data_IF_743637533045
#
_entry.id   IF_743637533045
#
_cell.length_a   1.000
_cell.length_b   1.000
_cell.length_c   1.000
_cell.angle_alpha   90.00
_cell.angle_beta   90.00
_cell.angle_gamma   90.00
#
_symmetry.space_group_name_H-M   'P 1'
#
loop_
_entity.id
_entity.type
_entity.pdbx_description
1 polymer ?
#
# COMPACT_ATOMS: atom_id res chain seq x y z
N UNK A 1 -10.10 8.04 -13.46
CA UNK A 1 -11.42 7.56 -12.61
C UNK A 1 -12.85 7.79 -13.85
N UNK A 2 -12.71 8.26 -15.15
CA UNK A 2 -13.92 8.80 -15.89
C UNK A 2 -14.60 7.03 -15.99
N UNK A 3 -13.63 6.07 -16.20
CA UNK A 3 -14.19 5.07 -16.45
C UNK A 3 -15.17 4.10 -15.55
N UNK A 4 -14.34 4.33 -14.44
CA UNK A 4 -15.29 3.91 -13.32
C UNK A 4 -16.55 4.72 -13.01
N UNK A 5 -16.40 5.46 -13.38
CA UNK A 5 -17.59 6.61 -12.75
C UNK A 5 -18.72 6.23 -13.78
N UNK A 6 -18.11 6.10 -14.83
CA UNK A 6 -19.32 5.57 -16.07
C UNK A 6 -20.07 4.24 -15.61
N UNK A 7 -19.81 4.09 -14.70
CA UNK A 7 -20.44 2.62 -13.67
C UNK A 7 -21.32 2.57 -12.45
N UNK A 8 -21.68 3.61 -12.82
CA UNK A 8 -22.25 3.88 -11.77
C UNK A 8 -21.86 4.02 -9.94
N UNK A 9 -20.72 4.77 -10.30
CA UNK A 9 -19.62 5.05 -8.85
C UNK A 9 -19.47 6.56 -9.30
N UNK A 10 -19.16 6.95 -8.08
CA UNK A 10 -18.20 8.11 -8.14
C UNK A 10 -17.32 8.11 -7.20
N UNK A 11 -16.50 8.24 -8.25
CA UNK A 11 -14.88 8.37 -7.66
C UNK A 11 -14.12 9.79 -7.21
N UNK A 12 -13.76 9.39 -5.74
CA UNK A 12 -12.98 10.59 -4.99
C UNK A 12 -11.72 10.25 -5.12
N UNK A 13 -10.77 11.13 -5.76
CA UNK A 13 -9.03 11.08 -5.77
C UNK A 13 -8.59 12.16 -4.76
N UNK A 14 -7.71 11.17 -3.98
CA UNK A 14 -7.39 12.36 -2.69
C UNK A 14 -5.68 12.64 -2.86
N UNK A 15 -4.81 14.34 -2.71
CA UNK A 15 -3.80 14.07 -2.41
C UNK A 15 -3.67 14.70 -0.76
N UNK A 16 -2.84 13.65 -0.48
CA UNK A 16 -2.01 13.48 1.14
C UNK A 16 -1.25 13.60 1.36
N UNK A 17 -0.05 14.30 2.60
CA UNK A 17 0.87 14.50 2.81
C UNK A 17 1.89 12.89 2.36
N UNK A 18 2.65 13.08 1.58
CA UNK A 18 4.00 12.52 1.60
C UNK A 18 5.24 12.42 2.37
N UNK A 19 6.10 11.32 2.03
CA UNK A 19 7.02 11.32 3.40
C UNK A 19 7.58 11.36 4.47
N UNK A 20 8.72 12.78 4.30
CA UNK A 20 8.64 12.60 5.97
C UNK A 20 7.61 13.86 6.51
N UNK A 21 7.17 14.54 5.64
CA UNK A 21 5.51 15.63 6.07
C UNK A 21 4.39 14.63 6.00
N UNK A 22 4.31 13.64 5.91
CA UNK A 22 2.78 12.34 6.48
C UNK A 22 3.76 11.94 7.35
N UNK A 23 4.64 11.47 7.49
CA UNK A 23 4.95 10.34 8.45
C UNK A 23 6.49 10.92 9.07
N UNK A 24 5.97 11.64 10.69
CA UNK A 24 7.31 11.96 11.35
C UNK A 24 6.96 11.86 12.82
N UNK A 25 7.64 12.17 13.46
CA UNK A 25 7.99 11.86 15.16
C UNK A 25 9.46 12.42 15.76
N UNK A 26 8.46 13.49 16.48
CA UNK A 26 9.57 14.50 17.15
C UNK A 26 9.05 14.63 18.71
N UNK A 27 9.94 14.78 19.54
CA UNK A 27 9.38 15.00 21.16
C UNK A 27 8.78 16.65 21.45
N UNK A 28 9.02 17.22 20.89
CA UNK A 28 8.51 18.80 20.74
C UNK A 28 7.17 18.75 20.04
N UNK A 29 6.84 18.02 18.83
CA UNK A 29 5.50 17.81 18.36
C UNK A 29 4.49 16.72 19.47
N UNK A 30 4.93 16.19 20.31
CA UNK A 30 4.04 15.35 20.97
C UNK A 30 3.79 16.53 22.89
N UNK A 31 4.61 17.33 22.65
CA UNK A 31 4.38 18.10 24.04
C UNK A 31 3.48 19.12 23.48
N UNK A 32 3.82 19.70 22.33
CA UNK A 32 2.64 20.68 22.14
C UNK A 32 0.81 20.36 21.85
N UNK A 33 1.18 19.27 20.84
CA UNK A 33 -0.65 18.76 20.71
C UNK A 33 -1.09 18.00 21.98
N UNK A 34 -0.36 17.74 23.16
CA UNK A 34 -1.25 17.20 23.93
C UNK A 34 -1.40 15.70 23.50
N UNK A 35 -1.60 15.13 22.53
CA UNK A 35 -1.74 14.14 21.65
C UNK A 35 -0.73 13.15 21.33
N UNK A 36 -0.23 12.20 20.92
CA UNK A 36 0.88 11.64 20.08
C UNK A 36 -0.08 11.66 18.29
N UNK A 37 0.84 12.20 17.62
CA UNK A 37 0.35 12.37 16.28
C UNK A 37 1.81 12.34 15.23
N UNK A 38 1.82 11.27 14.37
CA UNK A 38 3.12 10.78 13.91
C UNK A 38 2.47 10.92 12.54
N UNK A 39 1.22 10.23 12.13
CA UNK A 39 0.81 10.01 10.63
C UNK A 39 0.03 10.35 10.24
N UNK A 40 0.91 12.04 9.90
CA UNK A 40 -0.08 13.24 8.71
C UNK A 40 -1.23 12.56 7.99
N UNK A 41 0.41 11.80 7.06
CA UNK A 41 -0.92 11.17 6.11
C UNK A 41 -2.22 10.27 5.87
N UNK A 42 -2.21 9.78 7.42
CA UNK A 42 -2.97 8.74 7.73
C UNK A 42 -4.24 10.10 7.95
N UNK A 43 -3.79 10.75 8.64
CA UNK A 43 -4.73 11.94 9.35
C UNK A 43 -5.40 13.07 8.10
N UNK A 44 -4.48 12.97 6.93
CA UNK A 44 -5.01 14.01 5.82
C UNK A 44 -6.35 12.97 5.11
N UNK A 45 -6.08 11.61 5.18
CA UNK A 45 -6.88 10.29 4.36
C UNK A 45 -8.07 10.54 5.26
N UNK A 46 -7.70 10.58 6.59
CA UNK A 46 -9.36 10.45 7.60
C UNK A 46 -9.80 11.61 7.17
N UNK A 47 -9.73 12.63 7.16
CA UNK A 47 -9.95 13.91 7.13
C UNK A 47 -10.88 14.15 5.59
N UNK A 48 -10.08 13.36 4.69
CA UNK A 48 -11.19 13.25 3.50
C UNK A 48 -11.83 12.21 3.06
N UNK A 49 -12.18 11.10 4.31
CA UNK A 49 -12.88 9.86 4.20
C UNK A 49 -14.34 11.03 4.89
N UNK A 50 -13.92 11.94 5.98
CA UNK A 50 -14.82 12.70 6.72
C UNK A 50 -15.71 13.79 5.88
N UNK A 51 -14.51 13.87 5.21
CA UNK A 51 -15.35 14.94 3.94
C UNK A 51 -16.28 14.53 2.96
N UNK A 52 -15.97 13.18 2.59
CA UNK A 52 -16.93 12.28 1.66
C UNK A 52 -17.76 12.39 2.42
N UNK A 53 -18.11 11.60 3.68
CA UNK A 53 -18.92 11.70 4.63
C UNK A 53 -20.10 12.74 4.75
N UNK A 54 -20.17 14.20 4.61
CA UNK A 54 -20.39 15.16 5.12
C UNK A 54 -20.94 15.85 3.66
N UNK A 55 -20.12 15.47 2.41
CA UNK A 55 -20.46 15.80 1.41
C UNK A 55 -20.97 15.26 -0.02
N UNK A 56 -20.58 13.75 -0.12
CA UNK A 56 -20.69 12.96 -1.48
C UNK A 56 -22.24 13.00 -1.74
N UNK A 57 -23.26 12.65 -0.85
CA UNK A 57 -24.93 13.08 -1.26
C UNK A 57 -25.13 14.08 -2.42
N UNK A 58 -24.41 15.39 -2.32
CA UNK A 58 -24.24 16.65 -3.57
C UNK A 58 -23.38 16.09 -4.54
N UNK A 59 -22.89 15.17 -4.81
CA UNK A 59 -22.21 14.48 -5.75
C UNK A 59 -22.92 13.52 -6.20
N UNK A 60 -24.16 13.00 -5.74
CA UNK A 60 -24.88 11.84 -6.23
C UNK A 60 -24.47 10.58 -5.57
N UNK A 61 -23.24 10.47 -4.88
CA UNK A 61 -22.93 9.44 -3.78
C UNK A 61 -23.75 9.05 -2.93
N UNK A 62 -23.03 7.80 -1.96
CA UNK A 62 -23.85 7.56 -0.94
C UNK A 62 -23.27 7.80 0.10
N UNK A 63 -22.92 8.33 1.20
CA UNK A 63 -21.85 8.14 2.63
C UNK A 63 -21.92 7.04 3.15
N UNK A 64 -23.34 6.05 3.24
CA UNK A 64 -22.91 5.24 3.58
C UNK A 64 -22.69 3.70 2.83
N UNK A 65 -22.12 4.01 1.80
CA UNK A 65 -21.77 2.95 0.95
C UNK A 65 -20.40 3.37 0.02
N UNK A 66 -19.47 4.09 1.00
CA UNK A 66 -17.93 4.45 0.85
C UNK A 66 -16.95 3.18 0.47
N UNK A 67 -16.35 2.63 -0.30
CA UNK A 67 -15.25 1.90 -0.83
C UNK A 67 -13.68 2.49 -0.72
N UNK A 68 -13.03 2.31 0.22
CA UNK A 68 -11.52 2.40 0.28
C UNK A 68 -10.76 1.57 -1.12
N UNK A 69 -10.16 2.62 -1.64
CA UNK A 69 -9.06 1.30 -2.41
C UNK A 69 -7.29 1.57 -2.84
N UNK A 70 -6.54 1.23 -2.62
CA UNK A 70 -5.08 1.46 -3.35
C UNK A 70 -4.28 0.86 -3.67
N UNK A 71 -3.08 1.01 -4.33
CA UNK A 71 -2.38 0.04 -4.61
C UNK A 71 -0.83 0.41 -3.90
N UNK A 72 -0.27 -0.85 -3.57
CA UNK A 72 1.21 -0.61 -2.99
C UNK A 72 1.22 0.37 -1.89
N UNK A 73 1.94 1.42 -1.70
CA UNK A 73 1.68 2.28 -0.36
C UNK A 73 0.06 3.14 -0.30
N UNK A 74 -0.86 3.06 -1.20
CA UNK A 74 -2.12 3.18 -1.19
C UNK A 74 -2.77 2.18 -0.56
N UNK A 75 -2.68 0.97 -1.00
CA UNK A 75 -2.80 -0.73 -0.09
C UNK A 75 -2.27 -0.66 1.35
N UNK A 76 -1.34 0.10 1.52
CA UNK A 76 -0.75 -0.12 3.02
C UNK A 76 -1.35 0.80 4.13
N UNK A 77 -1.45 2.12 3.34
CA UNK A 77 -2.83 3.16 3.80
C UNK A 77 -4.12 2.57 4.01
N UNK A 78 -5.04 2.06 3.15
CA UNK A 78 -6.15 1.22 3.22
C UNK A 78 -6.22 0.06 4.53
N UNK A 79 -5.24 -0.70 4.72
CA UNK A 79 -5.02 -1.49 5.39
C UNK A 79 -4.46 -1.18 6.94
N UNK A 80 -3.60 0.08 7.22
CA UNK A 80 -3.43 1.41 8.01
C UNK A 80 -4.98 1.87 8.69
N UNK A 81 -5.49 2.76 7.98
CA UNK A 81 -6.89 3.01 8.24
C UNK A 81 -7.98 1.74 8.69
N UNK A 82 -7.90 0.69 8.00
CA UNK A 82 -8.65 -0.70 8.65
C UNK A 82 -8.22 -0.58 9.92
N UNK A 83 -6.65 -0.80 10.58
CA UNK A 83 -6.56 -0.97 11.95
C UNK A 83 -6.94 0.32 12.48
N UNK A 84 -6.90 1.72 12.60
CA UNK A 84 -7.20 2.73 13.24
C UNK A 84 -8.60 3.11 13.67
N UNK A 85 -8.30 2.99 14.77
CA UNK A 85 -9.71 3.54 15.68
C UNK A 85 -10.23 4.87 15.10
N UNK A 86 -9.62 5.98 15.07
CA UNK A 86 -10.13 7.38 14.11
C UNK A 86 -10.38 7.04 12.63
N UNK A 87 -10.36 5.97 11.87
CA UNK A 87 -11.30 6.11 11.11
C UNK A 87 -12.60 4.82 11.00
N UNK A 88 -12.89 4.46 12.05
CA UNK A 88 -14.22 3.76 12.35
C UNK A 88 -15.68 4.89 11.67
N UNK A 89 -16.06 3.25 10.49
CA UNK A 89 -17.21 4.04 10.46
C UNK A 89 -16.95 4.99 9.19
N UNK A 90 -15.78 5.54 8.79
CA UNK A 90 -16.18 6.18 7.57
C UNK A 90 -15.79 5.44 6.22
N UNK A 91 -16.00 4.37 5.79
CA UNK A 91 -15.47 3.67 4.93
C UNK A 91 -16.10 2.48 5.34
N UNK A 92 -16.66 1.38 4.34
CA UNK A 92 -18.12 0.78 4.53
C UNK A 92 -17.39 -0.88 3.94
N UNK A 93 -16.19 -0.54 3.07
CA UNK A 93 -15.65 -1.71 1.77
C UNK A 93 -14.51 -1.51 1.58
N UNK A 94 -13.36 -2.12 1.18
CA UNK A 94 -11.94 -1.62 0.83
C UNK A 94 -11.47 -2.97 -0.34
N UNK A 95 -10.66 -2.74 -0.94
CA UNK A 95 -10.00 -2.91 -2.18
C UNK A 95 -8.67 -2.61 -1.66
N UNK A 96 -7.46 -3.86 -1.71
CA UNK A 96 -6.44 -3.92 -1.24
C UNK A 96 -5.08 -4.14 -2.35
N UNK A 97 -5.02 -4.02 -3.22
CA UNK A 97 -3.93 -3.77 -4.16
C UNK A 97 -2.66 -4.60 -4.12
N UNK A 98 -1.93 -4.74 -3.91
CA UNK A 98 -0.38 -5.43 -3.82
C UNK A 98 0.44 -4.79 -2.57
N UNK A 99 -1.01 -5.23 -1.37
CA UNK A 99 -0.32 -4.58 -0.30
C UNK A 99 0.72 -5.34 0.38
N UNK A 100 1.43 -4.94 1.03
CA UNK A 100 2.90 -5.63 1.64
C UNK A 100 2.76 -5.64 3.32
N UNK A 101 3.58 -6.96 3.45
CA UNK A 101 3.63 -7.19 5.27
C UNK A 101 4.85 -6.39 6.07
N UNK A 102 5.78 -5.03 4.73
CA UNK A 102 6.82 -4.83 5.98
C UNK A 102 5.99 -3.95 7.39
N UNK A 103 6.96 -4.26 8.23
CA UNK A 103 6.66 -4.28 9.59
C UNK A 103 6.68 -2.55 9.39
N UNK A 104 5.69 -1.84 10.02
CA UNK A 104 5.37 -0.32 10.47
C UNK A 104 6.89 0.20 11.95
N UNK A 105 6.87 1.52 11.20
CA UNK A 105 8.19 2.40 12.39
C UNK A 105 7.64 1.66 13.40
N UNK A 106 8.56 1.31 14.75
CA UNK A 106 7.76 2.05 16.13
C UNK A 106 8.28 3.48 16.40
N UNK A 107 7.58 3.74 17.32
CA UNK A 107 7.76 5.10 17.98
C UNK A 107 8.97 5.46 18.05
N UNK A 108 10.14 4.58 19.04
CA UNK A 108 10.96 5.32 19.35
C UNK A 108 12.25 5.37 18.08
N UNK A 109 12.25 4.58 17.05
CA UNK A 109 13.32 4.55 15.92
C UNK A 109 12.74 5.81 15.20
N UNK A 110 10.84 6.27 15.36
CA UNK A 110 10.57 7.19 14.76
C UNK A 110 10.76 8.51 15.18
N UNK A 111 10.89 8.93 16.61
CA UNK A 111 11.46 10.30 17.30
C UNK A 111 13.30 10.01 17.08
N UNK A 112 13.84 8.94 17.24
CA UNK A 112 15.48 9.35 16.90
C UNK A 112 15.53 9.84 15.05
N UNK A 113 14.55 9.05 14.27
CA UNK A 113 14.83 9.80 13.18
C UNK A 113 14.40 11.41 12.99
N UNK A 114 13.46 11.31 13.43
CA UNK A 114 12.94 12.76 13.62
C UNK A 114 14.37 14.11 14.85
N UNK A 115 14.93 13.40 15.40
CA UNK A 115 15.96 14.22 16.54
C UNK A 115 17.44 14.39 15.07
N UNK A 116 17.95 12.93 14.64
CA UNK A 116 18.55 12.92 13.61
C UNK A 116 18.06 14.29 12.05
N UNK A 117 17.13 14.46 11.69
CA UNK A 117 16.73 15.38 10.59
C UNK A 117 16.44 16.65 11.37
N UNK A 118 16.10 16.78 12.46
CA UNK A 118 16.30 18.03 13.04
C UNK A 118 17.77 18.63 13.40
N UNK A 119 18.75 17.48 13.84
CA UNK A 119 20.29 17.53 14.06
C UNK A 119 20.62 18.32 12.29
N UNK A 120 20.36 17.55 10.96
CA UNK A 120 20.53 17.79 9.81
C UNK A 120 20.30 19.78 9.26
N UNK A 121 19.20 19.61 10.05
CA UNK A 121 18.88 21.58 10.00
C UNK A 121 18.84 22.36 11.14
N UNK A 122 20.08 21.61 11.69
CA UNK A 122 21.02 22.60 12.30
C UNK A 122 19.93 22.95 13.77
N UNK A 123 18.88 22.33 13.77
CA UNK A 123 17.84 22.52 14.93
C UNK A 123 17.90 20.82 16.04
N UNK A 124 19.16 20.84 16.92
CA UNK A 124 19.08 19.67 17.62
C UNK A 124 18.47 19.97 18.96
N UNK A 125 17.64 21.15 19.24
CA UNK A 125 16.82 21.26 20.44
C UNK A 125 15.73 21.64 20.27
N UNK A 126 14.83 22.05 18.64
CA UNK A 126 14.16 22.09 18.13
C UNK A 126 12.48 22.26 18.73
N UNK A 127 12.03 23.37 18.57
CA UNK A 127 10.73 23.51 19.12
C UNK A 127 9.55 23.42 18.32
N UNK A 128 8.51 22.98 18.45
CA UNK A 128 7.31 22.85 17.23
C UNK A 128 7.86 23.88 16.13
N UNK A 129 7.76 24.61 16.77
CA UNK A 129 7.33 26.43 15.67
C UNK A 129 8.88 25.89 14.80
N UNK A 130 10.23 26.08 15.18
CA UNK A 130 11.07 25.88 14.29
C UNK A 130 11.12 24.55 13.73
N UNK A 131 10.81 23.42 13.72
CA UNK A 131 10.66 22.21 13.21
C UNK A 131 9.14 22.95 11.51
N UNK A 132 8.02 23.24 12.63
CA UNK A 132 7.20 23.82 11.39
C UNK A 132 7.72 25.13 10.45
N UNK A 133 8.78 25.64 10.89
CA UNK A 133 9.70 26.58 10.08
C UNK A 133 10.51 25.82 8.98
N UNK A 134 10.59 24.65 8.79
CA UNK A 134 11.32 24.04 7.75
C UNK A 134 10.86 24.01 6.67
N UNK A 135 11.78 24.87 5.28
CA UNK A 135 10.91 24.67 4.14
C UNK A 135 10.45 23.19 3.49
N UNK A 136 9.06 22.67 2.88
CA UNK A 136 9.08 21.23 2.86
C UNK A 136 9.78 21.05 1.80
N UNK A 137 10.46 21.92 0.51
CA UNK A 137 11.60 21.86 -0.46
C UNK A 137 12.87 21.24 0.10
N UNK A 138 12.63 21.32 1.46
CA UNK A 138 14.70 20.91 1.59
C UNK A 138 14.17 19.62 2.21
N UNK A 139 13.34 18.96 2.36
CA UNK A 139 13.04 17.25 2.59
C UNK A 139 12.93 17.01 1.35
N UNK A 140 13.02 17.22 0.19
CA UNK A 140 13.39 16.84 -1.22
C UNK A 140 14.61 16.00 -1.67
N UNK A 141 15.57 16.99 -0.92
CA UNK A 141 16.50 16.76 -1.20
C UNK A 141 18.27 16.14 -0.23
N UNK A 142 17.01 15.18 0.76
CA UNK A 142 17.30 14.45 1.87
C UNK A 142 18.24 13.26 1.08
N UNK A 143 19.11 12.45 1.35
CA UNK A 143 19.98 11.41 0.68
C UNK A 143 19.67 10.18 2.23
N UNK A 144 20.26 8.91 1.70
CA UNK A 144 20.21 8.25 2.86
C UNK A 144 21.34 8.73 3.37
N UNK A 145 21.02 8.03 4.67
CA UNK A 145 19.97 7.29 5.57
C UNK A 145 18.59 8.30 5.70
N UNK A 146 18.94 9.90 6.11
CA UNK A 146 17.60 9.76 6.56
C UNK A 146 16.51 10.42 5.56
N UNK A 147 16.62 10.15 3.94
CA UNK A 147 15.37 9.53 2.76
C UNK A 147 15.13 8.33 2.58
N UNK A 148 15.23 7.95 4.14
CA UNK A 148 14.47 6.18 4.23
C UNK A 148 13.06 6.59 4.25
N UNK A 149 12.55 5.92 3.07
CA UNK A 149 10.97 5.93 2.99
C UNK A 149 10.42 5.60 4.08
N UNK A 150 9.51 6.67 4.70
CA UNK A 150 8.44 6.66 6.00
C UNK A 150 7.46 6.02 5.75
N UNK A 151 7.61 5.40 6.94
CA UNK A 151 6.28 4.16 6.83
C UNK A 151 5.44 4.51 7.96
N UNK A 152 4.37 3.85 7.79
CA UNK A 152 3.24 4.33 9.45
C UNK A 152 4.02 3.92 10.91
N UNK A 153 4.10 5.08 11.37
CA UNK A 153 4.55 4.94 12.75
C UNK A 153 3.46 4.70 14.11
N UNK A 154 3.88 3.37 14.53
CA UNK A 154 2.92 2.73 15.77
C UNK A 154 3.58 3.63 17.04
N UNK A 155 2.11 3.86 17.97
CA UNK A 155 2.32 4.21 19.23
C UNK A 155 1.77 5.40 19.19
N UNK A 156 1.16 6.04 18.36
CA UNK A 156 0.19 7.44 18.39
C UNK A 156 -1.83 7.15 18.31
N UNK A 157 -2.54 8.14 18.40
CA UNK A 157 -4.14 7.93 18.37
C UNK A 157 -4.46 7.31 17.07
N UNK A 158 -3.77 7.71 16.03
CA UNK A 158 -3.97 7.03 14.38
C UNK A 158 -3.55 5.62 13.94
N UNK A 159 -2.64 5.20 14.85
CA UNK A 159 -2.18 3.82 14.60
C UNK A 159 -1.30 3.42 15.95
N UNK A 160 -2.36 3.06 17.10
CA UNK A 160 -1.95 2.44 18.12
C UNK A 160 -1.19 1.31 18.36
N UNK A 161 -1.26 0.52 17.88
CA UNK A 161 -0.89 -0.83 17.46
C UNK A 161 -0.36 -1.01 16.18
N UNK A 162 0.75 -2.42 15.88
CA UNK A 162 1.29 -2.58 14.95
C UNK A 162 -0.04 -3.43 14.08
N UNK A 163 0.16 -3.00 12.55
CA UNK A 163 -1.26 -2.81 11.91
C UNK A 163 -1.10 -4.70 11.39
N UNK A 164 -0.38 -5.53 11.72
CA UNK A 164 -0.96 -6.70 11.57
C UNK A 164 -0.81 -7.38 12.84
N UNK A 165 -0.37 -7.00 13.92
CA UNK A 165 -1.29 -7.37 15.23
C UNK A 165 -2.71 -7.53 15.44
N UNK A 166 -3.23 -5.78 14.62
CA UNK A 166 -4.54 -5.97 14.72
C UNK A 166 -5.02 -6.41 14.10
N UNK A 167 -4.67 -7.02 13.09
CA UNK A 167 -5.81 -8.28 11.65
C UNK A 167 -5.49 -9.44 12.65
N UNK A 168 -4.20 -9.75 13.13
CA UNK A 168 -3.95 -11.23 13.93
C UNK A 168 -5.30 -10.97 15.08
N UNK A 169 -5.29 -9.99 15.85
CA UNK A 169 -5.93 -9.93 17.23
C UNK A 169 -7.16 -9.77 16.84
N UNK A 170 -8.29 -10.10 15.38
CA UNK A 170 -9.83 -9.36 14.75
C UNK A 170 -9.94 -8.41 15.32
N UNK A 171 -8.75 -7.09 15.50
CA UNK A 171 -10.03 -6.19 15.70
C UNK A 171 -9.91 -4.60 14.36
N UNK A 172 -9.45 -5.19 13.39
CA UNK A 172 -9.22 -4.50 12.13
C UNK A 172 -10.87 -4.04 12.00
N UNK A 173 -11.09 -3.14 11.49
CA UNK A 173 -12.72 -2.86 11.26
C UNK A 173 -13.61 -4.17 10.49
N UNK A 174 -14.48 -4.52 10.84
CA UNK A 174 -14.91 -5.68 9.98
C UNK A 174 -15.98 -5.13 8.95
N UNK A 175 -15.17 -5.36 8.09
CA UNK A 175 -15.77 -4.69 6.39
C UNK A 175 -15.92 -5.99 5.70
N UNK A 176 -16.86 -5.96 4.42
CA UNK A 176 -16.08 -6.95 2.88
C UNK A 176 -14.74 -6.33 2.10
N UNK A 177 -13.91 -6.65 2.19
CA UNK A 177 -12.80 -6.87 1.57
C UNK A 177 -12.83 -7.30 0.42
N UNK A 178 -11.67 -7.12 -0.87
CA UNK A 178 -11.16 -7.61 -1.86
C UNK A 178 -9.74 -7.51 -1.61
N UNK A 179 -8.93 -8.57 -1.96
CA UNK A 179 -7.52 -8.42 -1.68
C UNK A 179 -6.59 -8.76 -2.77
N UNK A 180 -6.17 -8.49 -3.50
CA UNK A 180 -4.81 -9.60 -4.45
C UNK A 180 -3.43 -8.90 -4.66
N UNK A 181 -2.42 -9.58 -5.61
CA UNK A 181 -0.98 -8.91 -5.70
C UNK A 181 -1.08 -9.83 -7.31
N UNK A 182 -0.48 -9.05 -7.85
CA UNK A 182 0.37 -9.54 -9.39
C UNK A 182 1.60 -10.80 -9.07
N UNK A 183 1.61 -11.30 -10.84
CA UNK A 183 2.48 -12.61 -10.15
C UNK A 183 3.77 -11.88 -10.18
N UNK A 184 4.34 -10.91 -10.78
CA UNK A 184 5.84 -10.79 -10.73
C UNK A 184 5.63 -8.97 -9.75
N UNK A 185 5.52 -9.06 -8.46
CA UNK A 185 5.25 -8.10 -7.42
C UNK A 185 6.92 -8.31 -7.14
N UNK A 186 7.78 -8.99 -7.72
CA UNK A 186 9.21 -8.54 -7.20
C UNK A 186 9.72 -7.89 -8.14
N UNK A 187 9.29 -7.59 -9.23
CA UNK A 187 9.77 -6.27 -9.76
C UNK A 187 9.74 -5.16 -9.74
N UNK A 188 9.37 -4.92 -7.96
CA UNK A 188 9.07 -3.46 -7.34
C UNK A 188 10.83 -3.19 -6.63
N UNK A 189 11.77 -4.80 -6.30
CA UNK A 189 12.41 -4.41 -5.41
C UNK A 189 13.83 -4.11 -6.80
N UNK A 190 14.12 -4.20 -7.80
CA UNK A 190 14.38 -3.47 -8.56
C UNK A 190 14.71 -2.12 -8.21
N UNK A 191 13.65 -1.40 -8.08
CA UNK A 191 12.87 -0.14 -7.83
C UNK A 191 13.91 0.58 -6.53
N UNK A 192 14.20 -0.26 -5.18
CA UNK A 192 15.00 -0.56 -4.13
C UNK A 192 16.31 -0.79 -3.99
N UNK A 193 16.92 -1.07 -5.89
CA UNK A 193 18.28 -1.37 -5.38
C UNK A 193 18.38 -3.16 -4.60
N UNK A 194 17.61 -3.99 -5.11
CA UNK A 194 18.07 -4.73 -4.51
C UNK A 194 17.96 -6.25 -5.05
N UNK A 195 19.59 -6.43 -5.30
CA UNK A 195 19.88 -7.65 -6.41
C UNK A 195 19.01 -8.78 -5.90
N UNK A 196 18.13 -9.25 -6.06
CA UNK A 196 17.05 -10.53 -5.71
C UNK A 196 18.51 -11.89 -5.95
N UNK A 197 19.05 -12.05 -7.13
CA UNK A 197 19.23 -13.02 -7.47
C UNK A 197 20.98 -13.34 -6.69
N UNK A 198 21.36 -12.07 -6.46
CA UNK A 198 22.72 -12.13 -5.33
C UNK A 198 21.82 -12.67 -4.19
N UNK A 199 20.93 -12.14 -3.61
CA UNK A 199 20.50 -12.72 -2.22
C UNK A 199 20.31 -14.09 -1.96
N UNK A 200 19.68 -14.95 -3.17
CA UNK A 200 20.08 -16.32 -3.04
C UNK A 200 20.92 -17.00 -3.33
N UNK A 201 22.06 -16.21 -3.59
CA UNK A 201 23.71 -16.86 -3.97
C UNK A 201 24.35 -16.54 -2.54
N UNK A 202 24.18 -15.38 -1.89
CA UNK A 202 24.64 -15.59 -0.48
C UNK A 202 24.23 -16.36 0.11
N UNK A 203 22.33 -16.79 0.35
CA UNK A 203 21.94 -18.08 0.92
C UNK A 203 22.54 -19.25 0.58
N UNK A 204 22.74 -19.60 -0.09
CA UNK A 204 23.84 -20.40 -0.71
C UNK A 204 24.83 -20.72 0.21
N UNK A 205 25.56 -19.91 0.00
CA UNK A 205 26.82 -19.91 0.61
C UNK A 205 26.75 -19.79 2.02
N UNK A 206 25.76 -19.07 2.72
CA UNK A 206 26.17 -18.94 4.11
C UNK A 206 24.76 -19.73 4.85
N UNK A 207 23.69 -20.27 4.73
CA UNK A 207 22.24 -20.94 5.04
C UNK A 207 22.04 -21.93 4.08
N UNK A 208 23.05 -23.24 3.41
CA UNK A 208 22.67 -24.02 2.86
C UNK A 208 21.51 -25.08 3.20
N UNK A 209 21.69 -25.35 4.30
CA UNK A 209 19.83 -26.06 4.69
C UNK A 209 18.54 -25.09 4.44
N UNK A 210 18.78 -23.93 4.56
CA UNK A 210 17.95 -22.46 4.61
C UNK A 210 16.91 -22.75 3.45
N UNK A 211 18.26 -22.85 2.42
CA UNK A 211 18.21 -22.74 1.00
C UNK A 211 17.40 -23.99 0.42
N UNK A 212 17.98 -25.42 1.31
CA UNK A 212 17.19 -26.19 0.76
C UNK A 212 15.49 -26.60 1.05
N UNK A 213 15.41 -26.10 2.40
CA UNK A 213 14.30 -25.62 2.79
C UNK A 213 13.21 -24.92 1.87
N UNK A 214 13.48 -23.37 1.13
CA UNK A 214 12.87 -22.91 0.39
C UNK A 214 12.89 -23.62 -0.59
N UNK A 215 13.59 -24.13 -1.09
CA UNK A 215 13.61 -25.09 -2.35
C UNK A 215 12.37 -26.60 -2.38
N UNK A 216 11.78 -26.96 -1.13
CA UNK A 216 11.12 -27.75 -1.43
C UNK A 216 9.82 -27.41 -1.10
N UNK A 217 9.38 -25.83 -0.77
CA UNK A 217 8.58 -25.09 -1.21
C UNK A 217 8.09 -24.36 -2.61
N UNK A 218 9.12 -24.70 -3.13
CA UNK A 218 9.27 -23.58 -4.67
C UNK A 218 9.13 -25.55 -5.70
N UNK A 219 9.07 -26.22 -5.90
CA UNK A 219 9.19 -27.03 -6.56
C UNK A 219 8.91 -26.85 -7.74
N UNK A 220 10.40 -27.55 -8.86
CA UNK A 220 10.11 -26.92 -10.45
C UNK A 220 10.47 -25.28 -10.56
N UNK A 221 11.01 -24.67 -9.27
CA UNK A 221 10.87 -23.43 -9.73
C UNK A 221 13.37 -23.96 -10.10
N UNK A 222 13.58 -22.93 -11.16
CA UNK A 222 14.72 -23.22 -11.71
C UNK A 222 15.40 -21.85 -11.73
N UNK A 223 16.89 -21.47 -11.35
CA UNK A 223 17.64 -20.07 -11.39
C UNK A 223 17.26 -19.96 -9.90
N UNK A 224 18.16 -18.69 -9.79
CA UNK A 224 18.16 -18.14 -8.33
C UNK A 224 17.40 -17.21 -8.20
N UNK A 225 17.21 -16.60 -9.70
CA UNK A 225 16.67 -15.27 -10.28
C UNK A 225 15.28 -15.52 -9.68
N UNK A 226 14.73 -16.29 -10.52
CA UNK A 226 13.20 -17.30 -10.74
C UNK A 226 12.51 -17.56 -8.66
N UNK A 227 13.68 -18.28 -8.32
CA UNK A 227 13.64 -18.74 -6.71
C UNK A 227 13.38 -17.32 -5.93
N UNK A 228 14.32 -16.40 -6.44
CA UNK A 228 13.88 -15.05 -5.42
C UNK A 228 12.55 -14.05 -5.72
N UNK A 229 12.43 -14.37 -6.65
CA UNK A 229 11.11 -13.47 -7.22
C UNK A 229 10.40 -14.20 -6.53
N UNK A 230 9.93 -15.39 -6.56
CA UNK A 230 8.73 -15.99 -6.11
C UNK A 230 8.79 -15.92 -4.66
N UNK A 231 10.07 -16.07 -3.87
CA UNK A 231 10.02 -16.06 -2.53
C UNK A 231 9.52 -14.76 -2.26
N UNK A 232 10.27 -13.81 -3.03
CA UNK A 232 9.78 -12.23 -2.67
C UNK A 232 8.48 -11.77 -2.60
N UNK A 233 7.47 -12.13 -3.75
CA UNK A 233 6.65 -11.87 -4.10
C UNK A 233 5.37 -12.66 -3.18
N UNK A 234 5.82 -13.73 -2.47
CA UNK A 234 5.07 -14.54 -1.65
C UNK A 234 5.41 -14.07 -0.12
N UNK A 235 6.62 -14.05 0.40
CA UNK A 235 6.61 -13.26 1.60
C UNK A 235 6.19 -11.99 1.77
N UNK A 236 6.36 -10.88 0.76
CA UNK A 236 6.25 -9.70 0.88
C UNK A 236 4.74 -9.21 0.33
N UNK A 237 3.92 -9.99 -0.26
CA UNK A 237 2.87 -9.53 -0.84
C UNK A 237 1.48 -10.79 -1.12
N UNK A 238 1.96 -11.90 -1.16
CA UNK A 238 0.95 -12.82 -1.56
C UNK A 238 0.05 -13.75 0.15
N UNK A 239 1.28 -13.41 1.01
CA UNK A 239 1.02 -14.40 2.31
C UNK A 239 0.02 -13.23 2.66
N UNK A 240 0.23 -11.88 2.36
CA UNK A 240 -0.45 -10.73 3.85
C UNK A 240 -1.92 -11.24 3.13
N UNK A 241 -2.20 -11.81 1.92
CA UNK A 241 -4.00 -11.95 1.26
C UNK A 241 -4.28 -13.14 2.46
N UNK A 242 -3.82 -13.97 2.64
CA UNK A 242 -4.06 -14.93 3.32
C UNK A 242 -4.54 -14.17 4.78
N UNK A 243 -3.76 -13.56 5.11
CA UNK A 243 -3.66 -13.07 7.10
C UNK A 243 -4.95 -12.33 6.81
N UNK A 244 -5.40 -11.32 5.41
CA UNK A 244 -6.27 -10.53 5.78
C UNK A 244 -7.80 -11.02 6.09
N UNK A 245 -7.26 -12.34 5.08
CA UNK A 245 -8.72 -13.21 4.44
C UNK A 245 -9.01 -13.84 5.89
N UNK A 246 -8.44 -14.38 6.47
CA UNK A 246 -8.59 -15.43 8.07
C UNK A 246 -8.92 -14.01 8.97
N UNK A 247 -8.35 -13.01 8.91
CA UNK A 247 -8.67 -12.26 9.72
C UNK A 247 -9.86 -11.26 9.26
N UNK A 248 -10.60 -11.29 8.55
CA UNK A 248 -12.23 -11.16 8.22
C UNK A 248 -12.57 -12.41 8.34
N UNK A 249 -12.37 -13.00 7.75
CA UNK A 249 -13.32 -14.38 8.34
C UNK A 249 -13.44 -14.55 9.62
N UNK A 250 -12.78 -14.53 10.98
CA UNK A 250 -12.88 -13.92 12.17
C UNK A 250 -13.99 -13.14 12.49
N UNK A 251 -14.11 -11.93 11.76
CA UNK A 251 -15.14 -11.13 12.55
C UNK A 251 -16.22 -11.30 11.98
N UNK A 252 -16.65 -12.15 10.68
CA UNK A 252 -17.36 -12.76 9.96
C UNK A 252 -17.98 -11.88 8.81
N UNK A 253 -16.76 -11.32 8.49
CA UNK A 253 -17.15 -10.40 7.02
C UNK A 253 -16.28 -11.51 5.52
N UNK A 254 -16.73 -11.09 4.81
CA UNK A 254 -16.26 -11.68 3.29
C UNK A 254 -15.22 -11.14 3.11
N UNK A 255 -14.25 -12.07 2.48
CA UNK A 255 -13.48 -11.63 1.83
C UNK A 255 -12.62 -12.21 0.53
N UNK A 256 -12.27 -11.61 -0.61
CA UNK A 256 -12.00 -12.19 -2.00
C UNK A 256 -11.20 -11.77 -2.37
N UNK A 257 -10.34 -13.00 -2.81
CA UNK A 257 -9.05 -12.45 -3.22
C UNK A 257 -9.01 -12.93 -4.82
N UNK A 258 -7.95 -12.03 -5.42
CA UNK A 258 -7.68 -12.40 -6.38
C UNK A 258 -5.87 -12.22 -7.08
N UNK A 259 -6.01 -12.58 -7.96
CA UNK A 259 -4.60 -12.83 -8.26
C UNK A 259 -4.44 -12.52 -9.96
N UNK A 260 -3.67 -11.53 -10.04
CA UNK A 260 -3.50 -10.93 -11.37
C UNK A 260 -1.89 -11.03 -12.14
N UNK A 261 -1.81 -11.30 -13.25
CA UNK A 261 -1.33 -12.28 -14.29
C UNK A 261 -0.84 -12.24 -15.54
N UNK A 262 -2.16 -10.80 -16.32
CA UNK A 262 -2.20 -10.68 -17.35
C UNK A 262 -1.45 -9.37 -17.70
N UNK A 263 -0.51 -9.33 -18.70
CA UNK A 263 0.46 -9.16 -19.69
C UNK A 263 -0.06 -8.66 -20.75
N UNK A 264 -0.28 -7.23 -21.19
CA UNK A 264 -0.24 -7.01 -22.53
C UNK A 264 0.34 -8.07 -23.91
N UNK A 265 -0.13 -8.62 -25.25
CA UNK A 265 0.76 -9.57 -25.64
C UNK A 265 1.32 -8.93 -26.29
N UNK A 266 1.66 -7.21 -26.53
CA UNK A 266 2.72 -6.91 -26.99
C UNK A 266 4.26 -6.63 -26.18
N UNK A 267 3.81 -6.80 -24.54
CA UNK A 267 4.39 -6.90 -23.69
C UNK A 267 5.13 -8.07 -22.76
N UNK A 268 4.75 -9.41 -23.80
CA UNK A 268 5.41 -10.72 -22.85
C UNK A 268 7.17 -10.25 -23.08
N UNK A 269 7.85 -9.97 -24.13
CA UNK A 269 8.93 -9.84 -23.83
C UNK A 269 9.40 -9.07 -22.91
N UNK A 270 9.50 -8.24 -22.70
CA UNK A 270 9.35 -6.81 -22.07
C UNK A 270 9.53 -7.62 -20.14
N UNK A 271 8.42 -8.46 -19.88
CA UNK A 271 7.69 -9.16 -18.57
C UNK A 271 7.60 -9.99 -18.33
N UNK A 272 8.76 -10.96 -19.12
CA UNK A 272 8.65 -12.98 -19.42
C UNK A 272 8.37 -13.30 -17.81
N UNK A 273 8.58 -12.31 -16.52
CA UNK A 273 8.23 -12.87 -15.38
C UNK A 273 6.64 -12.76 -15.06
N UNK A 274 6.01 -12.34 -15.69
CA UNK A 274 4.44 -11.65 -15.15
C UNK A 274 4.06 -10.36 -15.18
N UNK A 275 2.73 -10.19 -14.72
CA UNK A 275 2.58 -8.69 -14.55
C UNK A 275 3.43 -8.06 -13.68
N UNK A 276 3.92 -7.40 -13.64
CA UNK A 276 4.70 -6.37 -13.19
C UNK A 276 3.92 -5.36 -11.78
N UNK A 277 4.75 -5.47 -10.50
CA UNK A 277 4.00 -4.38 -9.30
C UNK A 277 3.67 -3.23 -9.64
N UNK A 278 2.48 -2.95 -9.72
CA UNK A 278 1.42 -1.91 -10.08
C UNK A 278 0.71 -2.11 -11.90
N UNK A 279 0.52 -3.30 -12.51
CA UNK A 279 0.55 -3.11 -13.45
C UNK A 279 -0.82 -3.24 -13.88
N UNK A 280 -1.44 -3.68 -13.16
CA UNK A 280 -3.07 -3.91 -12.97
C UNK A 280 -4.22 -2.41 -12.97
N UNK A 281 -3.48 -1.22 -12.47
CA UNK A 281 -3.52 -0.16 -12.38
C UNK A 281 -4.17 0.43 -13.06
N UNK A 282 -4.21 0.80 -14.22
CA UNK A 282 -4.26 0.67 -15.86
C UNK A 282 -5.47 0.26 -16.40
N UNK A 283 -5.92 -1.11 -15.95
CA UNK A 283 -7.15 -2.26 -16.21
C UNK A 283 -7.70 -1.93 -15.28
N UNK A 284 -7.79 -1.39 -14.14
CA UNK A 284 -8.56 -1.23 -12.69
C UNK A 284 -9.07 0.46 -13.47
N UNK A 285 -8.53 1.17 -13.79
CA UNK A 285 -8.99 2.60 -14.46
C UNK A 285 -9.69 2.27 -15.93
N UNK A 286 -9.51 1.68 -16.27
CA UNK A 286 -9.83 0.99 -17.90
C UNK A 286 -9.13 2.59 -18.52
N UNK A 287 -8.13 2.35 -18.23
CA UNK A 287 -7.77 3.77 -19.14
C UNK A 287 -6.26 3.65 -20.09
N UNK A 288 -5.76 2.42 -20.53
CA UNK A 288 -4.75 1.66 -21.44
C UNK A 288 -4.58 2.99 -22.40
N UNK A 289 -5.44 2.85 -23.08
CA UNK A 289 -5.40 4.35 -24.17
C UNK A 289 -4.99 5.72 -23.98
N UNK A 290 -4.63 5.69 -22.66
CA UNK A 290 -4.19 6.87 -22.01
C UNK A 290 -3.41 6.60 -21.40
N UNK A 291 -2.41 5.25 -21.29
CA UNK A 291 -1.47 5.47 -20.60
C UNK A 291 -0.19 5.08 -21.18
N UNK A 292 0.78 5.48 -21.19
CA UNK A 292 2.13 5.32 -22.04
C UNK A 292 2.90 4.36 -21.14
N UNK A 293 3.52 3.69 -21.53
CA UNK A 293 3.45 3.03 -23.08
C UNK A 293 2.67 2.51 -24.01
N UNK A 294 1.71 1.93 -23.24
CA UNK A 294 0.76 0.87 -23.26
C UNK A 294 -0.20 1.31 -24.64
N UNK A 295 -0.28 2.29 -24.31
CA UNK A 295 -1.58 3.10 -25.82
C UNK A 295 -1.18 3.22 -27.19
N UNK A 296 0.21 2.77 -27.15
CA UNK A 296 0.68 2.73 -28.45
C UNK A 296 0.66 1.32 -29.13
N UNK A 297 0.48 0.19 -28.82
CA UNK A 297 0.05 -1.12 -28.69
C UNK A 297 -1.19 -1.97 -28.30
N UNK A 298 -2.09 -1.35 -27.76
CA UNK A 298 -2.90 -2.04 -26.78
C UNK A 298 -3.46 -2.74 -27.96
N UNK A 299 -4.05 -4.22 -27.79
CA UNK A 299 -5.16 -4.28 -28.48
C UNK A 299 -6.65 -4.33 -28.34
N UNK A 300 -7.40 -5.27 -29.43
CA UNK A 300 -8.90 -4.84 -29.01
C UNK A 300 -9.26 -5.90 -27.49
N UNK A 301 -8.37 -6.95 -27.40
CA UNK A 301 -8.45 -8.16 -26.41
C UNK A 301 -7.61 -7.35 -25.04
N UNK A 302 -6.65 -6.13 -24.67
CA UNK A 302 -6.27 -6.18 -23.60
C UNK A 302 -7.36 -4.73 -23.60
N UNK A 303 -7.79 -4.16 -24.26
CA UNK A 303 -9.17 -3.24 -23.77
C UNK A 303 -10.50 -3.92 -23.54
N UNK A 304 -10.67 -5.11 -23.81
CA UNK A 304 -12.01 -5.63 -23.70
C UNK A 304 -11.65 -6.16 -21.50
N UNK A 305 -10.32 -6.63 -22.01
CA UNK A 305 -9.74 -7.28 -20.22
C UNK A 305 -9.71 -6.40 -19.39
N UNK A 306 -9.41 -5.06 -19.61
CA UNK A 306 -9.50 -3.90 -19.23
C UNK A 306 -10.72 -3.35 -18.49
N UNK A 307 -11.85 -3.20 -19.67
CA UNK A 307 -13.30 -2.86 -19.38
C UNK A 307 -13.88 -4.11 -18.11
N UNK A 308 -13.15 -5.09 -17.86
CA UNK A 308 -13.56 -6.27 -17.78
C UNK A 308 -13.45 -6.29 -15.74
N UNK A 309 -11.98 -6.12 -15.72
CA UNK A 309 -11.46 -5.81 -14.42
C UNK A 309 -12.13 -4.58 -13.83
N UNK A 310 -12.64 -3.30 -15.11
CA UNK A 310 -13.07 -2.09 -14.10
C UNK A 310 -14.45 -2.79 -14.07
N UNK A 311 -15.34 -3.56 -14.41
CA UNK A 311 -16.87 -4.01 -14.15
C UNK A 311 -16.26 -4.70 -13.01
N UNK A 312 -15.49 -5.15 -12.23
CA UNK A 312 -15.06 -6.36 -10.93
C UNK A 312 -15.30 -5.16 -9.65
N UNK A 313 -14.15 -4.38 -10.13
CA UNK A 313 -13.85 -3.54 -9.21
C UNK A 313 -15.11 -1.99 -9.06
N UNK A 314 -16.05 -1.61 -10.05
CA UNK A 314 -17.24 -1.05 -9.59
C UNK A 314 -18.51 -1.45 -8.86
N UNK A 315 -18.28 -3.01 -9.53
CA UNK A 315 -19.41 -4.12 -8.80
C UNK A 315 -18.87 -4.28 -7.19
N UNK A 316 -17.70 -4.61 -7.12
CA UNK A 316 -17.22 -4.36 -6.14
C UNK A 316 -17.88 -3.77 -4.86
N UNK A 317 -17.79 -2.46 -5.69
CA UNK A 317 -17.89 -1.42 -4.88
C UNK A 317 -19.53 -0.74 -4.47
N UNK A 318 -20.49 -1.56 -5.52
CA UNK A 318 -21.94 -1.37 -5.73
C UNK A 318 -22.12 -2.10 -4.70
N UNK A 319 -22.23 -3.23 -4.90
CA UNK A 319 -23.13 -4.70 -4.51
C UNK A 319 -21.82 -5.80 -3.34
N UNK A 320 -20.76 -5.26 -2.82
CA UNK A 320 -20.14 -6.15 -1.74
C UNK A 320 -21.09 -5.63 -0.44
N UNK A 321 -21.81 -6.17 -0.14
CA UNK A 321 -23.04 -6.27 1.68
C UNK A 321 -22.90 -7.84 1.93
#
# INVERSE_FOLDING_TARGET
>A
GKALASRDVVVVTVNYRLGHLGFFAHPALEEEAGERLYNFALLDQIAALQWVQENIHAFGGDAANVTLFGESAGARSVLSLMASPKAKGLFHKAIIQSGYTLPDLPREKALEKGRQLAEHFALPQASAEELRAIPAEAFWSLTAPLNTGPAPIVGDAVLPQPMLETFFAGRQHPIPVMIGSNSDEASVMAVFGVDIAGQIQKLRRERRLGLGLIKLLYPGVKGDETLGREVCRDMAFTTLGYVVMQAQQRVGQPCWRYWFDYVAEAEHDAYPHGAWHGNEVPYVFDNLRLTDPVRQYASEADLAFAAQVADYWAQFARLAS
#
